data_IF_328507874605
#
_entry.id   IF_328507874605
#
_cell.length_a   1.000
_cell.length_b   1.000
_cell.length_c   1.000
_cell.angle_alpha   90.00
_cell.angle_beta   90.00
_cell.angle_gamma   90.00
#
_symmetry.space_group_name_H-M   'P 1'
#
loop_
_entity.id
_entity.type
_entity.pdbx_description
1 polymer ?
#
# COMPACT_ATOMS: atom_id res chain seq x y z
N UNK A 1 -11.75 -8.31 9.06
CA UNK A 1 -12.13 -7.18 7.77
C UNK A 1 -12.42 -5.54 8.11
N UNK A 2 -11.68 -4.67 7.48
CA UNK A 2 -11.50 -4.00 7.69
C UNK A 2 -10.02 -3.11 7.59
N UNK A 3 -9.64 -2.12 7.82
CA UNK A 3 -8.63 -1.64 7.40
C UNK A 3 -8.78 -0.03 6.72
N UNK A 4 -8.14 0.59 6.35
CA UNK A 4 -8.17 1.94 5.19
C UNK A 4 -8.79 1.65 4.05
N UNK A 5 -9.51 1.57 3.53
CA UNK A 5 -10.46 1.77 1.86
C UNK A 5 -9.52 2.01 1.20
N UNK A 6 -9.09 0.51 -0.22
CA UNK A 6 -8.52 0.58 -1.14
C UNK A 6 -9.46 1.44 -1.91
N UNK A 7 -10.23 2.15 -2.00
CA UNK A 7 -10.58 3.36 -2.93
C UNK A 7 -9.78 4.45 -2.77
N UNK A 8 -9.23 5.24 -1.09
CA UNK A 8 -8.73 5.66 -0.98
C UNK A 8 -7.20 5.90 -1.45
N UNK A 9 -6.43 4.87 -1.97
CA UNK A 9 -5.54 4.32 -2.29
C UNK A 9 -5.15 4.78 -3.78
N UNK A 10 -3.95 4.90 -4.29
CA UNK A 10 -3.55 4.23 -5.33
C UNK A 10 -3.28 3.27 -5.42
N UNK A 11 -3.98 2.24 -6.70
CA UNK A 11 -3.56 0.63 -6.72
C UNK A 11 -2.09 0.20 -7.40
N UNK A 12 -1.70 1.83 -8.11
CA UNK A 12 -0.04 1.30 -8.28
C UNK A 12 1.16 1.39 -7.55
N UNK A 13 0.67 2.56 -6.47
CA UNK A 13 1.98 3.26 -5.91
C UNK A 13 1.52 3.41 -4.23
N UNK A 14 0.48 2.59 -3.58
CA UNK A 14 -0.02 2.39 -2.25
C UNK A 14 -0.08 4.03 -1.20
N UNK A 15 0.04 5.16 -2.65
CA UNK A 15 0.18 6.45 -1.92
C UNK A 15 -1.50 7.06 -1.85
N UNK A 16 -1.77 7.25 -0.73
CA UNK A 16 -3.12 8.25 0.08
C UNK A 16 -3.50 9.25 -1.43
N UNK A 17 -4.75 9.11 -1.66
CA UNK A 17 -5.09 10.22 -2.64
C UNK A 17 -4.87 11.20 -2.08
N UNK A 18 -5.90 11.52 -0.99
CA UNK A 18 -6.12 13.06 -0.43
C UNK A 18 -4.45 13.39 0.38
N UNK A 19 -3.74 12.52 0.49
CA UNK A 19 -2.29 13.13 1.29
C UNK A 19 -0.93 12.87 0.44
N UNK A 20 -0.56 13.53 -0.06
CA UNK A 20 0.65 13.38 -0.98
C UNK A 20 1.97 12.93 0.23
N UNK A 21 2.91 12.25 -0.24
CA UNK A 21 3.48 11.14 0.54
C UNK A 21 3.42 10.34 1.77
N UNK A 22 2.06 10.42 1.89
CA UNK A 22 1.33 9.49 3.02
C UNK A 22 1.26 8.31 2.01
N UNK A 23 2.06 6.81 2.67
CA UNK A 23 1.42 5.83 2.20
C UNK A 23 1.10 4.70 3.00
N UNK A 24 0.31 3.84 2.91
CA UNK A 24 -0.12 2.22 3.64
C UNK A 24 -0.11 0.94 2.84
N UNK A 25 0.51 -0.09 3.33
CA UNK A 25 0.89 -1.20 3.10
C UNK A 25 0.05 -2.16 4.08
N UNK A 26 0.05 -3.32 3.38
CA UNK A 26 0.15 -4.68 4.24
C UNK A 26 -1.48 -4.59 4.48
N UNK A 27 -0.99 -5.48 6.33
CA UNK A 27 -2.80 -5.75 6.88
C UNK A 27 -3.58 -4.28 7.28
N UNK A 28 -2.95 -2.90 7.28
CA UNK A 28 -3.74 -2.12 7.45
C UNK A 28 -4.45 -1.33 6.32
N UNK A 29 -4.48 -1.78 5.34
CA UNK A 29 -5.35 -1.58 4.36
C UNK A 29 -6.08 -2.80 4.52
N UNK A 30 -7.35 -2.37 3.86
CA UNK A 30 -8.82 -3.64 3.66
C UNK A 30 -8.72 -4.52 2.92
N UNK A 31 -7.49 -5.33 3.22
CA UNK A 31 -7.31 -6.36 1.86
C UNK A 31 -6.68 -7.32 2.82
N UNK A 32 -7.69 -8.40 2.79
CA UNK A 32 -8.11 -9.71 3.15
C UNK A 32 -7.53 -11.20 2.53
N UNK A 33 -6.41 -11.79 2.21
CA UNK A 33 -6.02 -13.14 2.22
C UNK A 33 -6.69 -14.03 2.82
N UNK A 34 -6.70 -15.08 1.51
CA UNK A 34 -7.45 -16.35 2.47
C UNK A 34 -5.96 -17.26 3.19
N UNK A 35 -6.10 -18.58 4.12
CA UNK A 35 -5.26 -19.17 4.99
C UNK A 35 -4.51 -19.60 3.76
N UNK A 36 -2.79 -19.60 3.91
CA UNK A 36 -1.82 -20.01 2.89
C UNK A 36 -0.68 -19.24 2.65
N UNK A 37 -0.74 -18.16 3.18
CA UNK A 37 0.24 -17.61 2.92
C UNK A 37 -0.33 -16.13 1.89
N UNK A 38 -1.58 -16.33 1.88
CA UNK A 38 -1.86 -14.71 0.83
C UNK A 38 -1.41 -13.23 1.96
N UNK A 39 -1.92 -13.26 2.92
CA UNK A 39 -1.22 -12.04 3.85
C UNK A 39 -0.06 -11.47 3.89
N UNK A 40 0.56 -12.64 4.20
CA UNK A 40 2.27 -12.56 3.59
C UNK A 40 2.47 -12.22 2.18
N UNK A 41 2.13 -12.67 0.89
CA UNK A 41 2.10 -12.35 -0.47
C UNK A 41 1.67 -10.79 -0.64
N UNK A 42 0.59 -10.52 0.36
CA UNK A 42 0.07 -9.01 0.43
C UNK A 42 1.20 -7.86 0.60
N UNK A 43 1.30 -8.45 1.79
CA UNK A 43 2.49 -7.12 2.82
C UNK A 43 3.78 -7.02 1.76
N UNK A 44 3.98 -7.93 1.30
CA UNK A 44 5.40 -8.34 0.47
C UNK A 44 5.03 -7.24 -1.12
N UNK A 45 4.13 -7.81 -1.27
CA UNK A 45 4.01 -6.87 -3.16
C UNK A 45 3.63 -5.63 -2.44
N UNK A 46 2.36 -5.18 -1.42
CA UNK A 46 2.09 -4.19 -1.52
C UNK A 46 3.06 -2.77 -0.92
N UNK A 47 4.13 -3.56 0.00
CA UNK A 47 5.44 -3.14 0.45
C UNK A 47 6.38 -2.79 -0.91
N UNK A 48 6.92 -3.41 -1.90
CA UNK A 48 7.66 -3.74 -3.03
C UNK A 48 6.84 -2.10 -3.70
N UNK A 49 5.46 -2.35 -4.51
CA UNK A 49 4.98 -0.78 -4.56
C UNK A 49 5.62 0.17 -4.18
N UNK A 50 4.96 0.28 -2.88
CA UNK A 50 5.16 1.76 -1.83
C UNK A 50 6.66 2.31 -2.52
N UNK A 51 7.46 1.25 -2.02
CA UNK A 51 9.13 1.74 -2.19
C UNK A 51 9.65 2.00 -3.43
N UNK A 52 8.83 1.37 -4.24
CA UNK A 52 9.19 1.63 -5.77
C UNK A 52 8.86 3.11 -5.93
N UNK A 53 7.75 3.54 -5.30
CA UNK A 53 7.15 5.00 -5.77
C UNK A 53 7.78 5.97 -4.73
N UNK A 54 8.20 5.61 -3.55
CA UNK A 54 9.08 6.54 -2.67
C UNK A 54 10.17 6.47 -3.37
N UNK A 55 10.44 5.54 -3.91
CA UNK A 55 12.43 5.94 -4.53
C UNK A 55 12.07 6.65 -6.42
N UNK A 56 11.21 6.23 -6.58
CA UNK A 56 10.96 7.49 -7.77
C UNK A 56 10.37 8.48 -7.61
N UNK A 57 9.92 9.27 -6.07
CA UNK A 57 9.28 10.66 -6.54
C UNK A 57 10.83 11.35 -5.64
N UNK A 58 10.86 12.49 -6.54
CA UNK A 58 11.91 13.73 -6.25
C UNK A 58 11.80 14.00 -4.45
N UNK A 59 12.85 14.04 -3.93
CA UNK A 59 13.32 14.45 -2.68
C UNK A 59 12.25 15.84 -2.44
N UNK A 60 11.27 15.63 -1.29
CA UNK A 60 10.45 17.05 -1.15
C UNK A 60 11.69 17.70 -0.83
N UNK A 61 12.26 19.12 -1.37
CA UNK A 61 12.88 19.75 -1.04
C UNK A 61 12.43 20.62 0.28
#
# INVERSE_FOLDING_TARGET
>A
LGGIDTAALSSKTMMAKAIKGLYFIGEAVDVTGWLGGYNFQWAWSSGWAAAQAIKAAPAEG
#
